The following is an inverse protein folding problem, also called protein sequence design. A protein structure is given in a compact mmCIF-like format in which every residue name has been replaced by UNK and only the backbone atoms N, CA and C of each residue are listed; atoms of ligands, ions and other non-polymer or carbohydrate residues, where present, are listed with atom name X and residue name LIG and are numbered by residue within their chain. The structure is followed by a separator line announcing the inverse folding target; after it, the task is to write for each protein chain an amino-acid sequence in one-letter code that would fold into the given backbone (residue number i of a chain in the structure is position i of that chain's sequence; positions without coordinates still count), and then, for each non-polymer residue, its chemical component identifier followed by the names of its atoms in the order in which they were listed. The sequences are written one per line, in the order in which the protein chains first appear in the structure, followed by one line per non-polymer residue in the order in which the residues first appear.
data_IF_771362897537
#
_entry.id   IF_771362897537
#
_cell.length_a   1.000
_cell.length_b   1.000
_cell.length_c   1.000
_cell.angle_alpha   90.00
_cell.angle_beta   90.00
_cell.angle_gamma   90.00
#
_symmetry.space_group_name_H-M   'P 1'
#
loop_
_entity.id
_entity.type
_entity.pdbx_description
1 polymer ?
#
# COMPACT_ATOMS: atom_id res chain seq x y z
N UNK A 1 -53.95 -33.84 -1.16
CA UNK A 1 -52.93 -33.38 -0.20
C UNK A 1 -52.02 -33.46 -1.12
N UNK A 2 -51.29 -32.50 -0.92
CA UNK A 2 -50.03 -31.91 -1.97
C UNK A 2 -48.78 -31.40 -0.85
N UNK A 3 -48.08 -32.61 0.24
CA UNK A 3 -46.78 -31.90 0.50
C UNK A 3 -45.85 -31.38 0.24
N UNK A 4 -45.92 -30.15 1.38
CA UNK A 4 -44.73 -29.01 1.20
C UNK A 4 -43.32 -29.71 1.43
N UNK A 5 -42.40 -30.15 1.09
CA UNK A 5 -41.30 -30.48 1.87
C UNK A 5 -40.45 -28.96 2.03
N UNK A 6 -39.82 -29.44 3.44
CA UNK A 6 -39.26 -27.92 4.12
C UNK A 6 -37.95 -27.55 2.91
N UNK A 7 -37.76 -26.30 2.57
CA UNK A 7 -36.51 -26.23 1.99
C UNK A 7 -35.29 -25.72 2.72
N UNK A 8 -34.23 -26.87 3.18
CA UNK A 8 -33.15 -26.88 3.93
C UNK A 8 -32.45 -25.24 3.55
N UNK A 9 -32.47 -24.72 4.66
CA UNK A 9 -32.06 -23.79 4.76
C UNK A 9 -30.05 -24.38 4.88
N UNK A 10 -29.46 -24.05 4.29
CA UNK A 10 -27.67 -24.24 4.18
C UNK A 10 -27.04 -23.46 5.74
N UNK A 11 -26.34 -24.48 6.51
CA UNK A 11 -25.82 -24.16 7.81
C UNK A 11 -25.01 -22.42 6.94
N UNK A 12 -25.00 -21.95 8.03
CA UNK A 12 -23.93 -20.74 8.16
C UNK A 12 -22.95 -21.35 8.76
N UNK A 13 -21.94 -20.90 7.88
CA UNK A 13 -20.43 -21.68 8.41
C UNK A 13 -20.26 -20.81 9.24
N UNK A 14 -19.90 -21.23 10.70
CA UNK A 14 -19.29 -21.32 11.43
C UNK A 14 -17.89 -20.42 11.30
N UNK A 15 -18.06 -19.04 11.80
CA UNK A 15 -16.38 -18.30 11.91
C UNK A 15 -16.02 -18.87 12.78
N UNK A 16 -14.52 -19.50 12.24
CA UNK A 16 -13.74 -19.91 13.79
C UNK A 16 -12.98 -18.59 14.26
N UNK A 17 -13.27 -17.81 14.70
CA UNK A 17 -12.99 -16.93 15.15
C UNK A 17 -11.20 -16.60 15.39
N UNK A 18 -10.70 -17.96 15.94
CA UNK A 18 -9.21 -18.21 16.15
C UNK A 18 -8.59 -17.91 14.26
N UNK A 19 -8.84 -17.72 13.16
CA UNK A 19 -8.26 -17.52 12.06
C UNK A 19 -8.60 -16.48 11.31
N UNK A 20 -9.24 -15.11 11.93
CA UNK A 20 -9.43 -13.90 11.66
C UNK A 20 -8.26 -13.31 10.92
N UNK A 21 -8.02 -12.64 10.14
CA UNK A 21 -7.04 -12.15 9.84
C UNK A 21 -6.55 -11.35 10.83
N UNK A 22 -5.21 -10.82 10.86
CA UNK A 22 -4.95 -9.56 11.74
C UNK A 22 -4.97 -8.40 10.98
N UNK A 23 -6.00 -7.52 11.73
CA UNK A 23 -6.04 -6.37 11.13
C UNK A 23 -5.30 -5.24 11.70
N UNK A 24 -4.38 -4.07 11.11
CA UNK A 24 -4.01 -2.85 11.13
C UNK A 24 -4.80 -1.91 11.29
N UNK A 25 -5.69 -1.02 12.20
CA UNK A 25 -6.94 -0.55 11.99
C UNK A 25 -6.45 1.07 12.55
N UNK A 26 -5.36 0.93 13.95
CA UNK A 26 -5.07 1.89 14.92
C UNK A 26 -3.73 1.83 14.78
N UNK A 27 -2.85 2.75 14.97
CA UNK A 27 -1.48 2.99 15.62
C UNK A 27 -1.24 2.26 16.45
N UNK A 28 -1.68 1.77 17.66
CA UNK A 28 -1.65 0.67 18.52
C UNK A 28 -1.19 -0.51 18.10
N UNK A 29 -2.30 -1.26 17.03
CA UNK A 29 -2.34 -2.47 16.52
C UNK A 29 -0.73 -2.63 15.32
N UNK A 30 -0.67 -1.63 14.83
CA UNK A 30 0.58 -1.38 14.20
C UNK A 30 1.44 -1.70 15.20
N UNK A 31 2.18 -0.74 16.67
CA UNK A 31 3.00 -0.96 17.04
C UNK A 31 3.53 -2.17 17.85
N UNK A 32 1.81 -2.71 18.32
CA UNK A 32 1.91 -3.87 18.72
C UNK A 32 2.51 -4.97 18.04
N UNK A 33 2.10 -4.81 16.75
CA UNK A 33 2.37 -5.98 15.71
C UNK A 33 4.14 -5.74 14.99
N UNK A 34 4.70 -4.20 15.20
CA UNK A 34 6.11 -4.46 14.84
C UNK A 34 6.94 -4.99 15.79
N UNK A 35 6.08 -5.00 17.39
CA UNK A 35 6.44 -5.47 18.61
C UNK A 35 7.03 -6.91 18.28
N UNK A 36 5.82 -7.25 18.23
CA UNK A 36 5.97 -8.71 17.55
C UNK A 36 7.05 -9.38 16.56
N UNK A 37 6.84 -8.35 15.56
CA UNK A 37 7.25 -9.28 14.26
C UNK A 37 9.18 -9.31 14.62
N UNK A 38 9.70 -7.98 14.97
CA UNK A 38 10.79 -7.83 15.67
C UNK A 38 11.48 -9.13 17.08
N UNK A 39 10.51 -9.46 17.73
CA UNK A 39 10.62 -10.54 18.31
C UNK A 39 10.95 -11.82 17.54
N UNK A 40 9.97 -11.75 16.85
CA UNK A 40 9.81 -13.45 15.97
C UNK A 40 10.86 -13.14 14.91
N UNK A 41 11.68 -11.78 13.98
CA UNK A 41 12.65 -12.14 13.64
C UNK A 41 14.17 -11.09 14.08
N UNK A 42 14.81 -11.48 14.91
CA UNK A 42 16.06 -10.51 15.68
C UNK A 42 16.46 -9.92 14.66
N UNK A 43 16.75 -10.21 13.13
CA UNK A 43 17.29 -9.31 12.06
C UNK A 43 16.96 -7.89 11.74
N UNK A 44 15.89 -8.16 12.06
CA UNK A 44 14.73 -6.60 12.20
C UNK A 44 15.16 -5.68 13.09
N UNK A 45 15.61 -6.06 13.92
CA UNK A 45 15.85 -5.28 15.59
C UNK A 45 16.61 -3.63 14.61
N UNK A 46 17.87 -4.02 13.94
CA UNK A 46 18.34 -3.14 13.35
C UNK A 46 17.97 -1.90 12.61
N UNK A 47 16.82 -2.54 11.75
CA UNK A 47 16.04 -2.05 10.57
C UNK A 47 14.66 -1.05 11.17
N UNK A 48 14.72 -1.67 12.67
CA UNK A 48 13.55 -0.81 13.61
C UNK A 48 14.59 0.28 13.97
N UNK A 49 15.57 0.41 14.85
CA UNK A 49 16.37 1.18 15.47
C UNK A 49 16.32 1.90 13.72
N UNK A 50 16.84 1.78 13.00
CA UNK A 50 17.01 2.73 12.29
C UNK A 50 15.69 3.95 11.40
N UNK A 51 14.59 2.88 11.55
CA UNK A 51 13.29 3.73 10.84
C UNK A 51 12.50 4.13 12.22
N UNK A 52 12.59 4.12 13.10
CA UNK A 52 11.83 4.13 14.15
C UNK A 52 9.97 3.68 14.26
N UNK A 53 9.31 3.96 14.85
CA UNK A 53 8.16 3.53 15.03
C UNK A 53 7.05 4.28 13.37
N UNK A 54 7.07 3.47 12.61
CA UNK A 54 6.09 4.13 11.54
C UNK A 54 4.96 4.56 11.87
N UNK A 55 4.56 5.46 11.08
CA UNK A 55 2.95 6.19 11.25
C UNK A 55 2.14 4.98 10.31
N UNK A 56 1.09 4.69 11.43
CA UNK A 56 -0.26 3.34 10.14
C UNK A 56 -0.51 4.34 9.07
N UNK A 57 -0.62 3.70 8.12
CA UNK A 57 -1.33 4.61 6.55
C UNK A 57 -2.64 3.56 6.91
N UNK A 58 -3.77 5.00 6.64
CA UNK A 58 -5.18 4.16 6.31
C UNK A 58 -5.65 4.65 5.46
N UNK A 59 -6.24 4.31 4.57
CA UNK A 59 -7.41 4.76 3.36
C UNK A 59 -8.47 4.57 3.37
N UNK A 60 -9.68 5.46 2.32
CA UNK A 60 -11.14 4.93 3.12
C UNK A 60 -11.20 3.54 2.11
N UNK A 61 -12.01 2.77 3.00
CA UNK A 61 -11.91 1.22 2.60
C UNK A 61 -13.10 0.89 1.32
N UNK A 62 -13.28 0.29 1.02
CA UNK A 62 -14.63 0.06 -0.57
C UNK A 62 -14.11 0.24 -1.26
N UNK A 63 -14.91 0.59 -2.92
CA UNK A 63 -15.24 0.67 -3.93
C UNK A 63 -14.18 2.53 -3.97
N UNK A 64 -14.77 2.97 -3.48
CA UNK A 64 -13.80 4.31 -3.27
C UNK A 64 -12.32 4.34 -2.87
N UNK A 65 -11.79 3.51 -1.84
CA UNK A 65 -10.47 3.70 -2.04
C UNK A 65 -10.01 3.03 -2.90
N UNK A 66 -10.44 1.55 -3.52
CA UNK A 66 -9.53 1.11 -4.58
C UNK A 66 -10.15 1.88 -6.29
N UNK A 67 -11.09 3.08 -5.91
CA UNK A 67 -10.97 3.93 -7.14
C UNK A 67 -9.93 5.20 -7.29
N UNK A 68 -10.00 5.18 -6.19
CA UNK A 68 -8.68 6.06 -5.74
C UNK A 68 -6.95 5.99 -5.70
N UNK A 69 -6.51 4.41 -5.68
CA UNK A 69 -5.65 3.91 -6.21
C UNK A 69 -5.38 3.21 -7.56
N UNK A 70 -6.70 3.14 -8.29
CA UNK A 70 -6.74 2.53 -9.64
C UNK A 70 -6.26 3.75 -10.21
N UNK A 71 -7.01 5.67 -9.38
CA UNK A 71 -7.04 6.69 -10.85
C UNK A 71 -5.04 7.72 -10.54
N UNK A 72 -4.44 6.31 -9.13
CA UNK A 72 -2.82 7.02 -8.85
C UNK A 72 -2.40 6.46 -9.59
N UNK A 73 -2.84 5.47 -10.46
CA UNK A 73 -1.87 4.23 -11.11
C UNK A 73 -1.16 4.90 -12.02
N UNK A 74 0.66 5.18 -12.31
CA UNK A 74 1.61 6.00 -12.88
C UNK A 74 1.88 6.70 -12.98
N UNK A 75 1.18 7.81 -11.99
CA UNK A 75 1.30 9.21 -12.11
C UNK A 75 1.88 9.66 -10.83
N UNK A 76 2.41 11.35 -10.60
CA UNK A 76 2.80 11.58 -9.23
C UNK A 76 1.84 11.58 -8.57
N UNK A 77 2.12 11.61 -7.38
CA UNK A 77 1.27 12.24 -6.14
C UNK A 77 0.46 13.15 -6.36
N UNK A 78 0.75 14.38 -6.86
CA UNK A 78 -0.10 15.71 -7.15
C UNK A 78 -0.97 15.41 -8.59
N UNK A 79 -0.75 14.86 -9.28
CA UNK A 79 -1.66 14.43 -10.33
C UNK A 79 -2.36 13.70 -9.93
N UNK A 80 -2.13 12.35 -9.45
CA UNK A 80 -2.96 11.48 -8.50
C UNK A 80 -4.19 11.96 -7.61
N UNK A 81 -4.21 13.34 -6.99
CA UNK A 81 -4.68 13.76 -5.60
C UNK A 81 -5.82 14.60 -6.88
N UNK A 82 -5.06 15.41 -7.45
CA UNK A 82 -6.07 16.42 -8.35
C UNK A 82 -6.57 15.77 -9.65
N UNK A 83 -6.82 14.54 -9.92
CA UNK A 83 -7.46 13.84 -10.93
C UNK A 83 -8.84 13.24 -9.53
N UNK A 84 -8.32 12.81 -8.93
CA UNK A 84 -9.05 11.83 -8.07
C UNK A 84 -9.92 13.20 -7.32
N UNK A 85 -9.56 14.17 -6.88
CA UNK A 85 -10.44 15.13 -6.57
C UNK A 85 -11.71 15.22 -7.07
N UNK A 86 -11.36 15.67 -8.52
CA UNK A 86 -12.38 15.62 -9.83
C UNK A 86 -13.31 14.64 -9.74
N UNK A 87 -12.42 13.31 -9.92
CA UNK A 87 -13.44 11.70 -10.21
C UNK A 87 -14.23 12.08 -8.93
N UNK A 88 -14.17 12.03 -7.78
CA UNK A 88 -15.13 11.89 -6.45
C UNK A 88 -15.52 12.86 -6.33
N UNK A 89 -15.71 13.97 -6.68
CA UNK A 89 -16.78 15.05 -7.04
C UNK A 89 -17.41 15.25 -7.43
N UNK A 90 -17.23 14.20 -8.91
CA UNK A 90 -18.33 14.46 -9.92
C UNK A 90 -19.71 13.70 -9.43
N UNK A 91 -19.86 13.06 -8.31
CA UNK A 91 -20.76 12.26 -7.71
C UNK A 91 -20.75 12.12 -6.43
N UNK A 92 -22.08 11.99 -6.26
CA UNK A 92 -22.74 12.22 -4.60
C UNK A 92 -23.87 11.42 -4.39
N UNK A 93 -24.05 10.16 -3.71
CA UNK A 93 -22.76 9.41 -3.52
C UNK A 93 -21.48 9.13 -4.09
N UNK A 94 -20.51 9.22 -3.87
CA UNK A 94 -19.32 8.26 -5.12
C UNK A 94 -19.42 6.85 -4.41
N UNK A 95 -20.14 5.58 -5.56
CA UNK A 95 -20.46 4.78 -5.30
C UNK A 95 -19.91 4.05 -6.86
N UNK A 96 -20.08 2.72 -6.50
CA UNK A 96 -19.86 1.57 -7.81
C UNK A 96 -20.96 1.62 -8.93
N UNK A 97 -22.19 1.90 -8.28
CA UNK A 97 -23.39 2.40 -9.15
C UNK A 97 -23.60 3.72 -9.76
N UNK A 98 -22.93 4.61 -9.25
CA UNK A 98 -22.91 5.69 -10.11
C UNK A 98 -22.02 5.89 -10.56
N UNK A 99 -20.86 5.50 -10.51
CA UNK A 99 -19.42 5.17 -11.36
C UNK A 99 -20.01 4.36 -12.86
N UNK A 100 -20.72 2.86 -12.43
CA UNK A 100 -21.32 2.15 -13.54
C UNK A 100 -21.73 2.56 -14.58
N UNK A 101 -22.71 3.59 -13.66
CA UNK A 101 -23.74 4.08 -15.22
C UNK A 101 -22.94 5.15 -15.85
N UNK A 102 -22.47 5.74 -14.99
CA UNK A 102 -21.75 7.10 -15.85
C UNK A 102 -21.06 6.67 -17.32
N UNK A 103 -21.31 8.15 -18.12
CA UNK A 103 -20.58 7.48 -19.64
C UNK A 103 -18.68 7.38 -19.92
N UNK A 104 -18.36 7.12 -20.13
CA UNK A 104 -16.87 6.99 -20.57
C UNK A 104 -16.35 8.59 -21.17
N UNK A 105 -16.95 9.03 -21.63
CA UNK A 105 -16.88 10.32 -22.28
C UNK A 105 -16.59 11.56 -21.15
N UNK A 106 -17.37 11.09 -20.17
CA UNK A 106 -17.90 11.81 -18.71
C UNK A 106 -16.86 11.93 -18.07
N UNK A 107 -16.28 10.61 -17.62
CA UNK A 107 -15.13 10.44 -17.12
C UNK A 107 -13.41 10.59 -17.45
N UNK A 108 -13.82 10.28 -18.93
CA UNK A 108 -12.63 10.43 -19.64
C UNK A 108 -12.30 12.24 -19.39
N UNK A 109 -12.74 13.12 -19.17
CA UNK A 109 -13.13 14.46 -18.95
C UNK A 109 -12.85 14.91 -17.57
N UNK A 110 -12.84 13.86 -16.65
CA UNK A 110 -12.49 13.97 -15.61
C UNK A 110 -10.34 13.57 -15.35
N UNK A 111 -10.15 13.15 -16.02
CA UNK A 111 -8.38 12.60 -16.46
C UNK A 111 -8.58 11.61 -16.15
N UNK A 112 -9.31 10.42 -16.11
CA UNK A 112 -9.48 8.84 -15.71
C UNK A 112 -8.64 8.33 -18.03
N UNK A 113 -7.82 7.44 -17.59
CA UNK A 113 -7.37 7.28 -18.74
C UNK A 113 -8.20 5.84 -19.46
N UNK A 114 -8.97 5.67 -20.77
CA UNK A 114 -9.62 4.75 -21.54
C UNK A 114 -9.38 2.75 -20.24
N UNK A 115 -7.95 3.05 -19.76
CA UNK A 115 -8.05 1.81 -19.43
C UNK A 115 -8.23 1.86 -17.95
N UNK A 116 -8.10 2.83 -17.25
CA UNK A 116 -8.66 3.08 -15.71
C UNK A 116 -10.21 2.99 -15.89
N UNK A 117 -10.70 3.34 -16.94
CA UNK A 117 -11.68 3.68 -17.12
C UNK A 117 -13.01 2.13 -17.08
N UNK A 118 -11.98 1.30 -18.19
CA UNK A 118 -12.39 -0.08 -18.31
C UNK A 118 -12.06 -0.72 -16.90
N UNK A 119 -11.29 -0.79 -16.15
CA UNK A 119 -11.00 -1.31 -14.70
C UNK A 119 -11.58 -1.00 -13.85
N UNK A 120 -11.89 0.22 -14.23
CA UNK A 120 -13.04 0.74 -12.60
C UNK A 120 -14.34 0.40 -12.97
N UNK A 121 -14.95 0.96 -14.15
CA UNK A 121 -16.36 -0.08 -14.34
C UNK A 121 -16.48 -1.61 -14.30
N UNK A 122 -15.12 -2.34 -14.44
CA UNK A 122 -15.09 -4.08 -14.59
C UNK A 122 -15.57 -3.99 -12.99
N UNK A 123 -14.63 -3.46 -11.99
CA UNK A 123 -14.55 -3.34 -10.68
C UNK A 123 -16.12 -2.99 -10.14
N UNK A 124 -17.08 -1.91 -10.67
CA UNK A 124 -17.97 -1.82 -10.44
C UNK A 124 -19.34 -2.50 -10.68
N UNK A 125 -19.02 -3.58 -11.57
CA UNK A 125 -20.06 -4.17 -12.45
C UNK A 125 -19.88 -5.70 -11.50
N UNK A 126 -18.29 -6.22 -11.08
CA UNK A 126 -18.55 -7.36 -10.02
C UNK A 126 -19.29 -6.72 -8.76
N UNK A 127 -18.93 -5.85 -8.57
CA UNK A 127 -19.24 -5.71 -6.81
C UNK A 127 -21.37 -5.40 -7.16
N UNK A 128 -21.90 -4.70 -8.52
CA UNK A 128 -22.94 -4.55 -8.36
C UNK A 128 -23.85 -5.89 -8.99
N UNK A 129 -23.12 -7.06 -9.32
CA UNK A 129 -23.17 -8.47 -9.65
C UNK A 129 -23.44 -9.64 -8.34
N UNK A 130 -22.92 -8.77 -7.25
CA UNK A 130 -22.12 -9.94 -6.27
C UNK A 130 -21.15 -11.13 -5.95
N UNK A 131 -20.42 -10.66 -7.33
CA UNK A 131 -19.10 -11.26 -6.88
C UNK A 131 -17.78 -11.17 -6.75
N UNK A 132 -18.12 -9.49 -6.12
CA UNK A 132 -17.09 -9.27 -5.39
C UNK A 132 -17.59 -8.72 -4.45
N UNK A 133 -17.22 -8.80 -3.20
CA UNK A 133 -17.70 -8.19 -1.43
C UNK A 133 -15.98 -8.03 -0.96
N UNK A 134 -16.32 -6.53 -0.50
CA UNK A 134 -14.75 -6.12 0.20
C UNK A 134 -14.61 -6.49 1.46
N UNK A 135 -16.35 -6.64 2.18
CA UNK A 135 -16.51 -6.86 3.82
C UNK A 135 -15.65 -8.29 3.70
N UNK A 136 -15.71 -9.84 2.53
CA UNK A 136 -15.58 -10.99 2.33
C UNK A 136 -13.48 -10.62 2.37
N UNK A 137 -13.55 -10.27 1.15
CA UNK A 137 -12.19 -9.93 1.49
C UNK A 137 -11.21 -9.51 2.33
N UNK A 138 -12.03 -8.31 3.33
CA UNK A 138 -11.51 -8.17 4.10
C UNK A 138 -10.91 -9.57 5.70
N UNK A 139 -12.20 -10.42 5.60
CA UNK A 139 -11.72 -11.38 6.00
C UNK A 139 -11.65 -12.55 5.83
N UNK A 140 -10.67 -12.62 4.67
CA UNK A 140 -10.52 -13.70 4.26
C UNK A 140 -8.57 -13.70 4.31
N UNK A 141 -8.29 -14.86 3.84
CA UNK A 141 -6.57 -14.86 4.37
C UNK A 141 -5.68 -14.20 3.08
N UNK A 142 -4.57 -13.78 3.22
CA UNK A 142 -3.97 -12.57 2.72
C UNK A 142 -4.05 -12.28 0.84
N UNK A 143 -3.60 -13.81 1.09
CA UNK A 143 -3.19 -14.83 -0.07
C UNK A 143 -4.21 -15.01 -1.09
N UNK A 144 -5.39 -15.34 -0.30
CA UNK A 144 -6.78 -15.12 -1.38
C UNK A 144 -7.29 -14.11 -1.76
N UNK A 145 -7.63 -13.27 -0.70
CA UNK A 145 -8.14 -12.22 -1.13
C UNK A 145 -7.07 -11.31 -1.93
N UNK A 146 -5.95 -11.51 -1.96
CA UNK A 146 -4.98 -10.43 -3.10
C UNK A 146 -5.10 -11.00 -4.68
N UNK A 147 -5.19 -13.19 -4.41
CA UNK A 147 -5.82 -13.67 -5.76
C UNK A 147 -7.32 -13.09 -6.26
N UNK A 148 -8.15 -12.78 -5.66
CA UNK A 148 -9.16 -12.56 -5.78
C UNK A 148 -8.98 -10.98 -6.45
N UNK A 149 -8.40 -10.22 -6.16
CA UNK A 149 -8.70 -9.23 -6.36
C UNK A 149 -7.51 -8.68 -8.03
N UNK A 150 -6.17 -9.25 -7.98
CA UNK A 150 -5.60 -9.61 -9.24
C UNK A 150 -5.97 -10.30 -10.18
N UNK A 151 -7.34 -11.15 -9.66
CA UNK A 151 -8.74 -11.72 -11.31
C UNK A 151 -8.94 -11.11 -11.85
N UNK A 152 -9.22 -9.79 -11.44
CA UNK A 152 -9.89 -8.67 -12.12
C UNK A 152 -9.13 -7.73 -12.91
N UNK A 153 -9.93 -7.62 -14.13
CA UNK A 153 -9.41 -6.68 -15.50
C UNK A 153 -8.22 -5.00 -14.59
N UNK A 154 -6.98 -5.24 -14.87
CA UNK A 154 -6.21 -3.70 -14.30
C UNK A 154 -6.00 -3.84 -13.30
N UNK A 155 -6.98 -5.06 -12.34
CA UNK A 155 -5.88 -4.74 -11.09
C UNK A 155 -4.53 -5.71 -10.64
N UNK A 156 -3.09 -5.32 -10.82
CA UNK A 156 -2.24 -5.32 -10.77
C UNK A 156 -1.88 -5.77 -9.33
N UNK A 157 -0.67 -6.87 -9.33
CA UNK A 157 -0.46 -7.35 -7.63
C UNK A 157 0.00 -5.81 -6.60
N UNK A 158 0.83 -5.01 -6.98
CA UNK A 158 1.04 -4.04 -6.53
C UNK A 158 -0.39 -2.93 -6.10
N UNK A 159 -1.50 -2.95 -6.59
CA UNK A 159 -2.64 -2.26 -7.21
C UNK A 159 -2.87 -2.89 -5.65
N UNK A 160 -3.30 -4.93 -5.73
CA UNK A 160 -3.94 -5.67 -4.76
C UNK A 160 -3.53 -4.99 -3.15
N UNK A 161 -2.22 -5.69 -3.13
CA UNK A 161 -1.54 -5.45 -2.12
C UNK A 161 -1.50 -3.68 -1.59
N UNK A 162 -1.37 -3.06 -2.06
CA UNK A 162 -1.60 -1.71 -1.23
C UNK A 162 -2.98 -1.46 -1.00
N UNK A 163 -4.15 -1.81 -1.71
CA UNK A 163 -5.68 -1.77 -1.26
C UNK A 163 -5.91 -2.89 -0.03
N UNK A 164 -5.31 -3.89 0.10
CA UNK A 164 -5.37 -4.58 1.14
C UNK A 164 -4.33 -4.22 2.68
N UNK A 165 -3.53 -3.42 2.65
CA UNK A 165 -2.85 -2.77 3.57
C UNK A 165 -3.36 -1.89 4.07
N UNK A 166 -3.75 -1.25 3.09
CA UNK A 166 -3.89 0.60 3.41
C UNK A 166 -5.58 1.11 3.70
N UNK A 167 -6.87 0.20 2.86
CA UNK A 167 -8.32 0.09 2.71
C UNK A 167 -8.42 -0.85 3.69
N UNK A 168 -8.01 -2.32 3.36
CA UNK A 168 -8.39 -2.91 4.36
C UNK A 168 -7.96 -3.10 5.34
N UNK A 169 -6.98 -2.55 6.10
CA UNK A 169 -6.06 -3.11 6.63
C UNK A 169 -5.20 -4.45 7.31
N UNK A 170 -5.39 -4.88 6.03
CA UNK A 170 -5.11 -6.41 5.93
C UNK A 170 -3.57 -6.91 6.79
N UNK A 171 -3.10 -7.11 8.03
CA UNK A 171 -2.09 -7.40 8.57
C UNK A 171 -0.87 -8.32 8.11
N UNK A 172 -1.32 -9.34 7.23
CA UNK A 172 -0.40 -10.23 6.71
C UNK A 172 -0.54 -10.06 4.81
N UNK A 173 -0.82 -8.73 5.03
CA UNK A 173 -0.64 -8.25 2.89
C UNK A 173 0.54 -7.63 3.03
N UNK A 174 1.59 -8.47 1.82
CA UNK A 174 2.59 -8.10 1.53
C UNK A 174 2.92 -7.64 -0.20
N UNK A 175 3.33 -6.18 -0.19
CA UNK A 175 3.49 -5.51 -1.30
C UNK A 175 4.85 -5.91 -1.75
N UNK A 176 5.02 -7.04 -2.72
CA UNK A 176 6.31 -7.78 -2.79
C UNK A 176 6.73 -6.86 -4.30
N UNK A 177 6.16 -6.59 -5.06
CA UNK A 177 6.31 -5.66 -6.02
C UNK A 177 6.96 -4.35 -5.82
N UNK A 178 6.87 -3.55 -4.59
CA UNK A 178 6.76 -2.35 -4.37
C UNK A 178 8.33 -1.78 -4.27
N UNK A 179 9.06 -1.30 -4.88
CA UNK A 179 10.14 -1.14 -5.50
C UNK A 179 10.85 -0.22 -4.61
N UNK A 180 10.43 0.25 -3.43
CA UNK A 180 10.41 1.18 -2.23
C UNK A 180 11.18 0.02 -1.01
N UNK A 181 10.14 -0.85 -0.82
CA UNK A 181 10.15 -2.15 -0.13
C UNK A 181 11.63 -3.34 -0.66
N UNK A 182 11.50 -3.37 -1.60
CA UNK A 182 12.63 -4.17 -2.32
C UNK A 182 14.01 -2.93 -2.20
N UNK A 183 14.15 -2.46 -2.43
CA UNK A 183 15.22 -1.61 -2.38
C UNK A 183 15.72 -1.18 -0.21
N UNK A 184 14.72 -1.16 0.48
CA UNK A 184 14.81 -1.51 2.06
C UNK A 184 15.73 -2.56 1.81
N UNK A 185 14.90 -3.36 1.39
CA UNK A 185 14.86 -4.91 1.89
C UNK A 185 16.34 -5.31 1.73
N UNK A 186 17.17 -4.98 0.34
CA UNK A 186 18.44 -4.84 -0.15
C UNK A 186 18.90 -4.23 0.67
N UNK A 187 19.11 -2.87 1.22
CA UNK A 187 19.86 -2.40 1.95
C UNK A 187 20.18 -3.13 3.54
N UNK A 188 18.76 -3.19 3.79
CA UNK A 188 18.59 -3.88 5.11
C UNK A 188 18.90 -5.12 5.76
N UNK A 189 19.13 -5.77 4.43
CA UNK A 189 19.60 -7.48 4.85
C UNK A 189 20.68 -7.27 4.15
N UNK A 190 21.33 -6.49 3.96
CA UNK A 190 22.87 -6.76 2.92
C UNK A 190 22.63 -7.66 1.71
N UNK A 191 21.74 -7.53 0.95
CA UNK A 191 21.68 -8.63 -0.42
C UNK A 191 22.58 -7.91 -1.73
N UNK A 192 23.29 -8.25 -2.14
CA UNK A 192 23.94 -7.71 -3.42
C UNK A 192 23.18 -7.07 -4.28
N UNK A 193 21.75 -7.31 -4.91
CA UNK A 193 21.34 -7.07 -5.74
C UNK A 193 19.37 -6.63 -4.88
N UNK A 194 19.52 -5.83 -5.53
CA UNK A 194 17.60 -6.03 -5.42
C UNK A 194 16.73 -6.66 -6.11
N UNK A 195 16.13 -7.57 -4.88
CA UNK A 195 15.49 -8.80 -4.70
C UNK A 195 13.80 -8.11 -5.98
N UNK A 196 14.05 -9.32 -6.97
CA UNK A 196 12.42 -9.30 -7.88
C UNK A 196 11.26 -9.33 -6.50
N UNK A 197 9.89 -9.84 -7.15
CA UNK A 197 8.99 -9.35 -6.43
C UNK A 197 8.54 -11.32 -6.06
N UNK A 198 9.08 -11.72 -7.36
CA UNK A 198 9.32 -13.36 -6.94
C UNK A 198 10.46 -13.45 -5.40
N UNK A 199 11.42 -13.16 -5.70
CA UNK A 199 12.33 -13.47 -4.50
C UNK A 199 12.16 -12.95 -3.10
N UNK A 200 11.24 -11.71 -3.14
CA UNK A 200 10.30 -10.90 -1.83
C UNK A 200 9.55 -11.52 -1.44
N UNK A 201 8.88 -12.81 -2.08
CA UNK A 201 8.04 -13.74 -1.59
C UNK A 201 8.88 -14.31 -0.32
N UNK A 202 9.73 -15.84 -0.97
CA UNK A 202 10.52 -16.85 0.41
C UNK A 202 11.02 -15.48 1.15
N UNK A 203 11.32 -14.08 1.31
CA UNK A 203 12.12 -13.71 2.33
C UNK A 203 11.04 -12.97 3.35
N UNK A 204 10.20 -13.04 2.83
CA UNK A 204 8.48 -12.35 3.90
C UNK A 204 8.17 -13.38 4.73
N UNK A 205 8.25 -15.21 4.18
CA UNK A 205 7.13 -16.25 4.87
C UNK A 205 7.95 -15.82 5.86
N UNK A 206 8.95 -15.78 6.61
CA UNK A 206 9.37 -15.73 8.56
C UNK A 206 8.34 -14.89 9.07
N UNK A 207 8.00 -13.36 8.34
CA UNK A 207 7.25 -12.28 9.01
C UNK A 207 5.37 -12.93 8.89
N UNK A 208 5.09 -13.81 8.32
CA UNK A 208 3.49 -14.42 8.66
C UNK A 208 3.22 -14.48 10.22
N UNK A 209 1.85 -14.12 10.64
CA UNK A 209 1.10 -13.83 9.54
C UNK A 209 1.23 -11.93 9.93
N UNK A 210 2.29 -11.26 10.15
CA UNK A 210 2.77 -9.94 10.26
C UNK A 210 3.39 -9.24 9.26
N UNK A 211 3.61 -9.97 7.71
CA UNK A 211 4.05 -9.26 6.58
C UNK A 211 3.45 -7.50 6.65
N UNK A 212 2.16 -7.35 6.72
CA UNK A 212 1.78 -5.98 6.50
C UNK A 212 2.04 -4.78 7.80
N UNK A 213 2.84 -5.37 8.92
CA UNK A 213 3.27 -4.44 9.49
C UNK A 213 5.07 -4.40 8.84
N UNK A 214 5.60 -5.40 8.56
CA UNK A 214 6.50 -5.71 7.69
C UNK A 214 6.98 -4.76 6.78
N UNK A 215 5.99 -4.84 6.06
CA UNK A 215 6.06 -3.67 5.01
C UNK A 215 5.87 -2.15 5.00
N UNK A 216 5.20 -1.77 6.46
CA UNK A 216 5.17 -0.08 7.02
C UNK A 216 6.57 -0.36 7.83
N UNK A 217 7.03 -1.15 8.43
CA UNK A 217 8.56 -1.02 8.90
C UNK A 217 9.82 -0.81 7.97
N UNK A 218 9.42 -1.45 6.41
CA UNK A 218 10.68 -1.42 5.43
C UNK A 218 10.15 -0.10 4.32
N UNK A 219 8.91 0.58 4.82
CA UNK A 219 8.71 1.72 3.75
C UNK A 219 9.58 2.91 4.74
N UNK A 220 8.91 2.59 6.33
CA UNK A 220 9.72 3.62 7.41
C UNK A 220 11.35 3.59 7.22
N UNK A 221 12.23 2.42 7.21
CA UNK A 221 13.49 2.30 6.84
C UNK A 221 13.83 3.05 5.38
N UNK A 222 12.80 2.62 4.13
CA UNK A 222 13.35 3.16 3.11
C UNK A 222 13.52 4.88 3.60
N UNK A 223 12.34 5.24 3.82
CA UNK A 223 12.59 6.86 4.19
C UNK A 223 13.30 7.60 4.82
N UNK A 224 13.74 6.52 5.98
CA UNK A 224 15.22 6.95 7.27
C UNK A 224 16.56 7.08 6.06
N UNK A 225 16.50 6.27 5.59
CA UNK A 225 17.62 6.22 4.60
C UNK A 225 17.87 6.68 3.39
N UNK A 226 16.94 7.20 2.70
CA UNK A 226 17.06 8.19 1.78
C UNK A 226 17.10 9.95 2.53
N UNK A 227 16.31 9.79 3.62
CA UNK A 227 16.87 11.48 4.16
C UNK A 227 18.41 11.27 4.53
N UNK A 228 18.54 10.26 5.26
CA UNK A 228 20.24 10.42 5.54
C UNK A 228 21.09 10.61 4.28
N UNK A 229 20.73 9.88 2.91
CA UNK A 229 21.32 10.15 1.65
C UNK A 229 21.81 11.52 1.25
N UNK A 230 20.35 12.10 1.62
CA UNK A 230 20.10 13.40 0.84
C UNK A 230 20.48 14.51 2.00
N UNK A 231 21.10 14.23 2.92
CA UNK A 231 21.72 14.93 3.86
C UNK A 231 23.47 15.10 3.52
N UNK A 232 23.49 14.00 3.55
CA UNK A 232 25.01 13.69 3.19
C UNK A 232 25.53 14.02 1.82
N UNK A 233 24.59 14.18 0.95
CA UNK A 233 24.83 14.56 -0.80
C UNK A 233 24.54 15.90 -0.33
N UNK A 234 24.10 16.92 0.47
CA UNK A 234 23.75 18.17 0.44
C UNK A 234 25.36 18.75 0.96
N UNK A 235 25.68 17.78 2.03
CA UNK A 235 26.79 18.26 2.76
C UNK A 235 27.98 18.40 1.57
N UNK A 236 28.30 17.10 1.20
CA UNK A 236 29.55 16.86 -0.12
C UNK A 236 29.48 17.96 -1.33
N UNK A 237 27.96 18.65 -1.42
CA UNK A 237 27.94 19.43 -2.37
C UNK A 237 28.42 20.60 -2.07
N UNK A 238 27.81 21.00 -0.74
CA UNK A 238 28.43 22.32 0.14
C UNK A 238 29.78 22.54 0.12
N UNK A 239 30.24 21.61 0.96
CA UNK A 239 31.82 21.37 1.15
C UNK A 239 32.40 21.45 -0.83
N UNK A 240 32.37 21.01 -1.67
CA UNK A 240 32.58 20.84 -2.78
C UNK A 240 32.78 22.01 -3.66
N UNK A 241 31.20 22.91 -3.05
CA UNK A 241 31.58 24.70 -3.92
C UNK A 241 32.43 25.44 -2.70
N UNK A 242 32.68 24.69 -1.58
CA UNK A 242 33.04 25.86 -0.59
C UNK A 242 34.61 25.59 -0.72
N UNK A 243 34.82 24.11 -1.25
CA UNK A 243 36.49 24.34 -2.38
C UNK A 243 37.05 24.39 -3.10
N UNK A 244 36.07 25.24 -3.71
CA UNK A 244 36.66 25.89 -5.12
C UNK A 244 36.05 27.30 -5.19
N UNK A 245 35.90 27.38 -3.86
CA UNK A 245 36.60 29.07 -3.67
C UNK A 245 37.58 29.17 -3.13
N UNK A 246 38.31 31.11 -3.82
CA UNK A 246 39.61 31.48 -3.16
C UNK A 246 39.47 31.14 -1.89
N UNK A 247 41.06 31.23 -1.15
CA UNK A 247 40.60 31.03 0.05
C UNK A 247 40.52 32.07 1.37
N UNK A 248 40.57 33.65 0.64
CA UNK A 248 39.60 34.98 1.32
C UNK A 248 38.15 34.78 1.41
N UNK A 249 37.40 33.90 0.70
CA UNK A 249 36.36 33.71 0.68
C UNK A 249 36.04 32.46 1.59
N UNK A 250 36.38 31.67 1.88
CA UNK A 250 35.93 30.62 2.51
C UNK A 250 35.41 30.56 4.14
N UNK A 251 36.29 31.52 4.82
CA UNK A 251 35.76 32.04 5.99
C UNK A 251 34.23 32.88 6.12
N UNK A 252 34.05 33.22 5.68
CA UNK A 252 32.83 34.32 5.32
C UNK A 252 31.59 33.67 4.61
N UNK A 253 32.10 32.21 4.05
CA UNK A 253 30.63 30.84 3.73
C UNK A 253 30.44 30.18 4.94
N UNK A 254 31.49 29.61 5.88
CA UNK A 254 31.33 28.92 6.81
C UNK A 254 30.36 29.33 8.31
N UNK A 255 30.50 30.78 7.69
CA UNK A 255 29.82 31.15 9.56
C UNK A 255 28.16 31.58 8.61
N UNK A 256 27.69 31.10 7.45
CA UNK A 256 26.41 31.36 7.07
C UNK A 256 26.02 29.82 6.96
N UNK A 257 26.38 28.78 7.08
CA UNK A 257 26.03 27.07 6.52
C UNK A 257 26.14 26.57 8.11
N UNK A 258 26.62 27.43 9.78
CA UNK A 258 26.62 27.21 11.01
C UNK A 258 25.60 28.11 11.45
N UNK A 259 24.94 29.03 10.83
CA UNK A 259 23.79 29.72 12.07
C UNK A 259 22.33 29.34 11.05
#
# INVERSE_FOLDING_TARGET
MRGSSPRMTSPAKLIDLRHMPLHLDTQADLEQAIHALVKQDPRLKPIFEVAGMPALRRREPGFAGLAAIVSGQQLSTASAAAIWARVSAAFDPFDHDSLRRARADRLGRLGLSAAKIKTLKGVAHELAAGRLNFDVLANEDADAAHHTLTSLHGIGPWTADVYLLFCLGHGDAWPAGDLAVQEAVKIGLGLKTRPTAKQMAPLAEPWRPLRGAAAHLWWGYYRAMKKREGVIGGQEKANSVLNKLPVAKRSSAKAKITG
#
